data_IF_590875137151
#
_entry.id   IF_590875137151
#
_cell.length_a   1.000
_cell.length_b   1.000
_cell.length_c   1.000
_cell.angle_alpha   90.00
_cell.angle_beta   90.00
_cell.angle_gamma   90.00
#
_symmetry.space_group_name_H-M   'P 1'
#
loop_
_entity.id
_entity.type
_entity.pdbx_description
1 polymer ?
#
# COMPACT_ATOMS: atom_id res chain seq x y z
N UNK A 1 15.85 1.55 -14.46
CA UNK A 1 14.17 2.10 -14.28
C UNK A 1 14.55 3.41 -13.45
N UNK A 2 14.03 4.57 -14.08
CA UNK A 2 14.05 5.61 -13.24
C UNK A 2 13.64 5.81 -12.06
N UNK A 3 13.80 6.12 -10.78
CA UNK A 3 12.94 6.43 -9.53
C UNK A 3 11.68 7.21 -9.72
N UNK A 4 10.89 6.92 -9.27
CA UNK A 4 9.40 7.30 -9.90
C UNK A 4 8.20 7.65 -8.32
N UNK A 5 7.85 8.30 -8.33
CA UNK A 5 6.78 8.39 -6.87
C UNK A 5 5.37 7.54 -6.89
N UNK A 6 4.83 6.55 -6.23
CA UNK A 6 3.33 5.84 -6.99
C UNK A 6 2.48 5.75 -5.21
N UNK A 7 1.25 5.83 -5.26
CA UNK A 7 0.85 5.42 -3.69
C UNK A 7 0.55 3.66 -3.99
N UNK A 8 0.51 3.12 -4.89
CA UNK A 8 0.43 2.01 -4.87
C UNK A 8 1.14 1.04 -6.11
N UNK A 9 1.11 0.05 -5.83
CA UNK A 9 2.13 -0.77 -6.95
C UNK A 9 1.94 -2.43 -7.15
N UNK A 10 1.89 -2.57 -8.57
CA UNK A 10 1.82 -3.97 -9.00
C UNK A 10 2.84 -4.67 -8.91
N UNK A 11 2.76 -5.88 -8.09
CA UNK A 11 4.31 -7.01 -8.32
C UNK A 11 3.46 -8.33 -8.62
N UNK A 12 4.02 -9.13 -9.58
CA UNK A 12 4.11 -10.60 -10.31
C UNK A 12 4.59 -11.44 -8.99
N UNK A 13 3.63 -12.65 -9.06
CA UNK A 13 4.82 -13.74 -8.40
C UNK A 13 5.98 -14.08 -9.03
N UNK A 14 7.25 -14.22 -8.05
CA UNK A 14 8.42 -14.36 -8.59
C UNK A 14 8.93 -12.62 -8.67
N UNK A 15 8.61 -11.63 -8.97
CA UNK A 15 9.24 -10.74 -9.05
C UNK A 15 9.58 -9.53 -7.49
N UNK A 16 10.64 -9.12 -7.09
CA UNK A 16 11.05 -7.94 -6.19
C UNK A 16 10.50 -6.80 -6.58
N UNK A 17 10.84 -6.07 -5.72
CA UNK A 17 11.00 -4.52 -5.92
C UNK A 17 11.22 -3.84 -4.61
N UNK A 18 12.55 -2.79 -4.89
CA UNK A 18 12.46 -2.10 -3.88
C UNK A 18 12.45 -0.32 -3.59
N UNK A 19 11.49 -0.07 -3.15
CA UNK A 19 10.71 0.81 -2.58
C UNK A 19 11.45 2.06 -1.81
N UNK A 20 11.60 3.06 -1.26
CA UNK A 20 11.59 4.19 -0.83
C UNK A 20 10.51 4.70 0.09
N UNK A 21 10.07 4.37 1.19
CA UNK A 21 9.11 4.77 2.03
C UNK A 21 9.40 5.97 2.97
N UNK A 22 8.52 7.33 2.39
CA UNK A 22 9.11 8.25 3.72
C UNK A 22 8.29 8.30 4.93
N UNK A 23 9.02 8.51 5.73
CA UNK A 23 7.92 7.88 6.96
C UNK A 23 7.81 9.49 7.66
N UNK A 24 7.09 10.19 7.10
CA UNK A 24 6.64 11.84 7.78
C UNK A 24 5.58 12.35 8.12
N UNK A 25 5.08 11.52 9.25
CA UNK A 25 3.84 11.63 9.86
C UNK A 25 3.35 12.43 11.16
N UNK A 26 3.31 13.30 11.13
CA UNK A 26 3.18 14.59 12.33
C UNK A 26 2.27 13.26 13.38
N UNK A 27 3.06 13.71 14.26
CA UNK A 27 2.82 13.19 15.98
C UNK A 27 2.44 14.20 17.13
N UNK A 28 2.56 15.59 16.62
CA UNK A 28 2.55 16.53 17.56
C UNK A 28 0.94 16.53 18.57
N UNK A 29 -0.11 15.18 18.20
CA UNK A 29 -0.81 15.30 19.78
C UNK A 29 -0.73 13.82 20.48
N UNK A 30 0.43 13.93 20.43
CA UNK A 30 1.05 12.82 21.73
C UNK A 30 0.33 11.64 21.72
N UNK A 31 -0.05 11.15 20.40
CA UNK A 31 -1.00 9.90 19.99
C UNK A 31 0.00 8.79 19.27
N UNK A 32 -0.16 7.69 19.32
CA UNK A 32 0.28 6.77 18.45
C UNK A 32 -0.33 6.96 17.02
N UNK A 33 0.30 7.29 15.94
CA UNK A 33 -0.19 7.64 14.57
C UNK A 33 -0.35 5.96 13.81
N UNK A 34 -1.11 5.90 13.60
CA UNK A 34 -0.95 4.34 12.71
C UNK A 34 -1.66 4.51 11.45
N UNK A 35 -1.00 3.91 10.26
CA UNK A 35 -2.03 3.67 9.35
C UNK A 35 -1.72 2.13 8.43
N UNK A 36 -2.60 1.69 7.41
CA UNK A 36 -2.80 0.75 6.43
C UNK A 36 -1.75 0.68 5.43
N UNK A 37 -0.96 -0.09 5.12
CA UNK A 37 -0.49 -1.14 4.06
C UNK A 37 -1.22 -2.28 3.72
N UNK A 38 -1.79 -1.72 3.01
CA UNK A 38 -2.62 -2.81 2.26
C UNK A 38 -2.45 -3.35 0.62
N UNK A 39 -2.88 -4.74 0.53
CA UNK A 39 -2.74 -5.42 -0.67
C UNK A 39 -3.58 -6.49 -1.38
N UNK A 40 -4.44 -6.52 -2.25
CA UNK A 40 -5.17 -7.55 -2.87
C UNK A 40 -4.73 -7.84 -4.24
N UNK A 41 -5.50 -8.71 -4.71
CA UNK A 41 -4.95 -9.13 -5.85
C UNK A 41 -5.36 -8.79 -7.02
N UNK A 42 -4.46 -8.85 -8.28
CA UNK A 42 -4.76 -8.12 -9.43
C UNK A 42 -5.35 -9.55 -10.38
N UNK A 43 -6.47 -9.16 -11.19
CA UNK A 43 -6.85 -10.65 -11.85
C UNK A 43 -8.15 -10.02 -12.73
N UNK A 44 -8.18 -10.08 -14.33
CA UNK A 44 -8.53 -10.30 -15.26
C UNK A 44 -9.32 -11.32 -15.94
N UNK A 45 -8.98 -12.40 -15.29
CA UNK A 45 -9.64 -14.02 -15.42
C UNK A 45 -11.06 -13.86 -15.38
N UNK A 46 -11.36 -14.58 -15.76
CA UNK A 46 -12.99 -15.50 -14.93
C UNK A 46 -12.63 -16.71 -14.30
N UNK A 47 -11.78 -17.30 -13.45
CA UNK A 47 -11.61 -18.17 -12.81
C UNK A 47 -11.74 -17.34 -11.26
N UNK A 48 -11.78 -18.74 -10.77
CA UNK A 48 -12.69 -18.55 -9.23
C UNK A 48 -10.81 -18.22 -8.58
N UNK A 49 -10.67 -16.67 -7.63
CA UNK A 49 -9.75 -16.63 -6.80
C UNK A 49 -10.14 -16.33 -5.40
N UNK A 50 -9.09 -16.05 -4.27
CA UNK A 50 -9.13 -15.14 -3.33
C UNK A 50 -9.13 -13.88 -3.68
N UNK A 51 -11.30 -13.56 -2.93
CA UNK A 51 -10.75 -11.72 -2.96
C UNK A 51 -10.71 -11.34 -1.51
N UNK A 52 -9.79 -11.80 -0.60
CA UNK A 52 -9.35 -11.32 0.52
C UNK A 52 -8.25 -10.38 0.29
N UNK A 53 -8.12 -9.28 1.64
CA UNK A 53 -7.73 -7.67 1.38
C UNK A 53 -6.59 -8.54 2.29
N UNK A 54 -4.48 -8.12 2.31
CA UNK A 54 -4.02 -8.45 3.50
C UNK A 54 -3.60 -7.15 4.13
N UNK A 55 -3.22 -6.50 4.94
CA UNK A 55 -3.34 -5.44 6.02
C UNK A 55 -2.38 -5.45 6.88
N UNK A 56 -1.42 -4.69 6.62
CA UNK A 56 -0.10 -4.07 7.78
C UNK A 56 -0.27 -3.33 8.33
N UNK A 57 0.18 -3.06 9.50
CA UNK A 57 0.19 -1.60 10.37
C UNK A 57 1.74 -1.39 10.03
N UNK A 58 1.64 0.15 9.74
CA UNK A 58 2.87 0.98 10.15
C UNK A 58 2.75 1.76 11.43
N UNK A 59 3.50 1.90 12.29
CA UNK A 59 2.83 2.63 13.73
C UNK A 59 4.12 3.35 13.86
N UNK A 60 3.54 4.93 14.12
CA UNK A 60 5.00 6.06 14.74
C UNK A 60 4.66 5.97 16.18
N UNK A 61 5.44 5.47 16.87
CA UNK A 61 5.47 4.88 18.10
C UNK A 61 5.60 6.88 18.98
N UNK A 62 5.25 7.26 19.61
CA UNK A 62 4.97 8.22 20.84
C UNK A 62 5.52 7.81 22.27
N UNK A 63 6.94 8.31 22.91
CA UNK A 63 6.81 7.72 24.00
C UNK A 63 5.39 8.07 25.02
N UNK A 64 5.49 7.74 26.21
CA UNK A 64 4.52 7.70 26.99
C UNK A 64 2.90 7.75 26.29
N UNK A 65 2.92 7.75 24.97
CA UNK A 65 1.27 7.72 24.78
C UNK A 65 0.95 6.43 24.57
N UNK A 66 -0.37 6.00 25.56
CA UNK A 66 -1.23 5.04 25.21
C UNK A 66 -2.81 4.70 24.28
N UNK A 67 -2.71 6.26 23.45
CA UNK A 67 -3.70 6.60 22.69
C UNK A 67 -3.22 5.99 21.64
N UNK A 68 -4.50 5.89 20.70
CA UNK A 68 -3.69 5.50 19.61
C UNK A 68 -4.77 6.25 18.26
N UNK A 69 -4.67 6.81 17.18
CA UNK A 69 -5.37 7.11 16.50
C UNK A 69 -6.58 6.44 15.61
N UNK A 70 -7.61 6.18 15.39
CA UNK A 70 -8.43 6.20 14.37
C UNK A 70 -7.37 5.46 12.84
N UNK A 71 -7.27 4.48 12.18
CA UNK A 71 -6.96 4.12 10.93
C UNK A 71 -7.98 3.77 10.10
N UNK A 72 -8.21 4.07 8.94
CA UNK A 72 -8.62 4.11 7.75
C UNK A 72 -7.99 3.07 6.64
N UNK A 73 -8.82 2.78 5.75
CA UNK A 73 -8.40 1.84 5.07
C UNK A 73 -7.64 2.34 4.02
N UNK A 74 -6.61 2.26 3.00
CA UNK A 74 -6.14 3.22 1.61
C UNK A 74 -7.19 2.56 0.55
N UNK A 75 -7.03 3.73 -0.46
CA UNK A 75 -7.77 2.96 -1.33
C UNK A 75 -7.02 2.25 -2.04
N UNK A 76 -7.07 1.22 -2.60
CA UNK A 76 -6.98 0.23 -4.22
C UNK A 76 -7.51 0.37 -5.32
N UNK A 77 -6.50 0.11 -6.20
CA UNK A 77 -6.83 -0.46 -7.24
C UNK A 77 -7.91 -1.37 -7.62
N UNK A 78 -8.91 -1.20 -8.30
CA UNK A 78 -9.90 -2.50 -8.58
C UNK A 78 -9.41 -3.77 -8.71
N UNK A 79 -9.79 -4.39 -8.76
CA UNK A 79 -8.98 -6.12 -8.68
C UNK A 79 -8.51 -6.00 -10.50
N UNK A 80 -9.79 -5.55 -11.24
CA UNK A 80 -9.13 -5.28 -12.70
C UNK A 80 -8.76 -4.13 -13.39
N UNK A 81 -8.21 -3.39 -12.70
CA UNK A 81 -7.78 -2.17 -13.07
C UNK A 81 -6.49 -2.12 -13.89
N UNK A 82 -7.32 -2.85 -14.98
CA UNK A 82 -5.96 -3.13 -16.30
C UNK A 82 -5.15 -1.43 -16.84
N UNK A 83 -5.94 -0.27 -16.68
CA UNK A 83 -5.19 0.78 -17.11
C UNK A 83 -4.10 1.40 -15.74
N UNK A 84 -4.51 0.99 -14.61
CA UNK A 84 -3.52 1.22 -13.46
C UNK A 84 -2.37 -0.03 -13.45
N UNK A 85 -2.49 -1.15 -13.95
CA UNK A 85 -1.37 -2.07 -14.30
C UNK A 85 -0.83 -1.66 -15.99
N UNK A 86 -1.04 -1.18 -16.65
CA UNK A 86 -0.65 -0.87 -17.94
C UNK A 86 0.18 0.68 -17.82
N UNK A 87 -0.26 1.70 -17.09
CA UNK A 87 0.08 2.99 -16.59
C UNK A 87 1.56 2.70 -15.57
N UNK A 88 1.29 1.56 -14.61
CA UNK A 88 2.53 1.47 -13.80
C UNK A 88 3.56 0.50 -14.26
N UNK A 89 3.20 -0.07 -15.23
CA UNK A 89 4.45 -1.13 -16.05
C UNK A 89 5.00 -0.22 -16.96
N UNK A 90 4.61 0.90 -17.67
CA UNK A 90 5.41 2.00 -18.24
C UNK A 90 5.92 2.64 -17.71
N UNK A 91 5.83 3.06 -16.30
CA UNK A 91 6.52 3.75 -15.92
C UNK A 91 7.93 3.07 -14.99
N UNK A 92 7.99 1.78 -14.99
CA UNK A 92 9.09 1.13 -14.71
C UNK A 92 9.81 1.16 -15.74
N UNK A 93 9.88 1.17 -17.15
CA UNK A 93 10.80 1.28 -18.37
C UNK A 93 11.37 2.28 -18.39
#
# INVERSE_FOLDING_TARGET
VKPFQTDSLVITPGQTTNVLFTANASTNAGTIKQFFIAARPFVTGGGTFDNSTVAGIVSYNVPNSNNSSAIMMPNLPALNDTAFAANFSAKLR
#
